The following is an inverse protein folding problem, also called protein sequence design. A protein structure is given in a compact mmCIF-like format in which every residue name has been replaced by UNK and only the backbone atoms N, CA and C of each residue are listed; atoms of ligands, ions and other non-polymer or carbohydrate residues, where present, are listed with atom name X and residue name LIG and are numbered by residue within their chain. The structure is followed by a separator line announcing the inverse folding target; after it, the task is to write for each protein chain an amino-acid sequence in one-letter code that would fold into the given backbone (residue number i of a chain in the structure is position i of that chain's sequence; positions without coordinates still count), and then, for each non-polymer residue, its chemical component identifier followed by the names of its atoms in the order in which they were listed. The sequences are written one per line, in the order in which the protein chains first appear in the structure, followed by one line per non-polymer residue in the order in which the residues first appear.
data_IF_148608625921
#
_entry.id   IF_148608625921
#
_cell.length_a   1.000
_cell.length_b   1.000
_cell.length_c   1.000
_cell.angle_alpha   90.00
_cell.angle_beta   90.00
_cell.angle_gamma   90.00
#
_symmetry.space_group_name_H-M   'P 1'
#
loop_
_entity.id
_entity.type
_entity.pdbx_description
1 polymer ?
#
# COMPACT_ATOMS: atom_id res chain seq x y z
N UNK A 1 -77.61 -23.57 23.86
CA UNK A 1 -77.09 -22.14 24.74
C UNK A 1 -75.46 -22.69 25.26
N UNK A 2 -74.77 -21.93 24.66
CA UNK A 2 -73.21 -21.81 25.36
C UNK A 2 -72.19 -23.10 24.40
N UNK A 3 -70.89 -22.86 23.72
CA UNK A 3 -70.12 -21.80 23.33
C UNK A 3 -69.55 -22.09 22.46
N UNK A 4 -68.82 -22.20 21.06
CA UNK A 4 -67.98 -22.38 20.50
C UNK A 4 -66.70 -21.72 21.64
N UNK A 5 -65.64 -22.15 21.23
CA UNK A 5 -64.13 -21.94 21.81
C UNK A 5 -63.18 -22.12 20.87
N UNK A 6 -62.71 -20.89 20.54
CA UNK A 6 -61.67 -21.14 19.45
C UNK A 6 -60.34 -20.86 19.98
N UNK A 7 -59.39 -21.77 19.41
CA UNK A 7 -57.84 -21.68 20.80
C UNK A 7 -57.07 -20.21 19.84
N UNK A 8 -56.71 -19.26 20.93
CA UNK A 8 -55.93 -18.22 20.38
C UNK A 8 -54.41 -19.09 20.30
N UNK A 9 -53.92 -18.62 18.80
CA UNK A 9 -52.45 -18.45 18.40
C UNK A 9 -51.92 -17.31 19.00
N UNK A 10 -51.17 -17.99 20.29
CA UNK A 10 -49.82 -16.82 20.28
C UNK A 10 -48.83 -16.98 19.69
N UNK A 11 -48.48 -15.79 19.10
CA UNK A 11 -47.64 -15.24 18.17
C UNK A 11 -46.49 -15.02 19.40
N UNK A 12 -45.82 -15.80 18.99
CA UNK A 12 -44.40 -15.35 20.30
C UNK A 12 -43.44 -14.58 19.13
N UNK A 13 -43.41 -13.45 19.56
CA UNK A 13 -42.84 -12.55 18.90
C UNK A 13 -41.10 -12.43 19.04
N UNK A 14 -40.42 -13.54 18.44
CA UNK A 14 -39.00 -13.38 19.03
C UNK A 14 -38.39 -12.21 18.40
N UNK A 15 -38.12 -11.23 19.41
CA UNK A 15 -36.91 -10.16 19.73
C UNK A 15 -35.65 -10.77 18.83
N UNK A 16 -35.71 -10.72 17.30
CA UNK A 16 -34.32 -10.49 16.48
C UNK A 16 -33.53 -9.01 17.40
N UNK A 17 -32.60 -9.29 18.02
CA UNK A 17 -31.95 -8.78 18.33
C UNK A 17 -30.62 -8.02 17.55
N UNK A 18 -31.18 -7.13 16.98
CA UNK A 18 -30.05 -6.45 16.27
C UNK A 18 -28.50 -6.63 17.29
N UNK A 19 -27.64 -7.56 16.52
CA UNK A 19 -26.42 -7.70 16.47
C UNK A 19 -25.72 -6.42 16.17
N UNK A 20 -25.91 -5.09 16.83
CA UNK A 20 -24.97 -3.79 16.28
C UNK A 20 -23.49 -4.54 15.80
N UNK A 21 -22.97 -5.51 14.84
CA UNK A 21 -21.56 -5.85 14.76
C UNK A 21 -21.14 -4.29 14.26
N UNK A 22 -20.71 -4.00 15.67
CA UNK A 22 -19.84 -2.45 15.07
C UNK A 22 -18.56 -3.40 14.43
N UNK A 23 -18.67 -2.35 13.46
CA UNK A 23 -17.23 -2.69 12.24
C UNK A 23 -16.08 -1.80 12.85
N UNK A 24 -14.85 -2.40 12.85
CA UNK A 24 -13.75 -1.74 13.37
C UNK A 24 -13.77 -0.39 12.42
N UNK A 25 -13.25 0.60 12.91
CA UNK A 25 -12.99 1.37 12.23
C UNK A 25 -11.93 2.29 12.63
N UNK A 26 -10.76 2.84 11.88
CA UNK A 26 -9.57 3.92 12.42
C UNK A 26 -10.80 5.08 12.75
N UNK A 27 -10.09 5.50 13.43
CA UNK A 27 -10.39 7.12 14.37
C UNK A 27 -10.18 8.10 12.96
N UNK A 28 -11.45 8.79 13.11
CA UNK A 28 -11.76 9.80 12.17
C UNK A 28 -11.10 10.98 12.67
N UNK A 29 -10.50 11.33 11.37
CA UNK A 29 -9.45 12.63 11.48
C UNK A 29 -9.99 13.44 10.80
N UNK A 30 -9.28 14.86 11.36
CA UNK A 30 -9.81 15.90 11.40
C UNK A 30 -9.36 16.90 9.91
N UNK A 31 -9.96 17.37 9.39
CA UNK A 31 -9.61 17.78 8.24
C UNK A 31 -8.56 18.82 8.22
N UNK A 32 -8.70 19.51 9.66
CA UNK A 32 -7.59 20.34 9.67
C UNK A 32 -6.18 20.24 10.20
N UNK A 33 -5.89 18.92 10.04
CA UNK A 33 -4.87 17.84 10.21
C UNK A 33 -3.62 18.83 8.95
N UNK A 34 -2.46 19.28 9.68
CA UNK A 34 -1.37 18.87 8.19
C UNK A 34 -1.05 17.76 7.81
N UNK A 35 -0.84 18.13 6.31
CA UNK A 35 0.16 17.00 5.65
C UNK A 35 1.53 17.14 6.53
N UNK A 36 1.86 15.71 6.77
CA UNK A 36 3.06 14.82 7.52
C UNK A 36 4.48 15.52 6.51
N UNK A 37 5.54 15.73 7.09
CA UNK A 37 6.85 16.55 6.78
C UNK A 37 6.64 17.73 6.06
N UNK A 38 5.54 18.49 6.70
CA UNK A 38 5.12 19.60 6.27
C UNK A 38 4.84 20.96 7.68
N UNK A 39 5.07 20.45 8.60
CA UNK A 39 4.77 20.64 9.42
C UNK A 39 5.84 20.71 10.63
N UNK A 40 5.60 21.97 11.48
CA UNK A 40 6.96 21.57 12.62
C UNK A 40 6.23 20.61 14.09
N UNK A 41 5.54 20.17 14.04
CA UNK A 41 5.09 19.34 14.88
C UNK A 41 5.65 17.98 14.42
N UNK A 42 6.31 17.33 16.06
CA UNK A 42 6.74 15.92 15.87
C UNK A 42 6.26 15.18 16.92
N UNK A 43 4.77 15.37 17.05
CA UNK A 43 4.19 14.31 17.88
C UNK A 43 3.28 13.34 17.23
N UNK A 44 3.52 12.03 17.19
CA UNK A 44 2.81 10.90 16.01
C UNK A 44 1.51 10.72 16.77
N UNK A 45 0.57 10.68 15.84
CA UNK A 45 -0.82 10.57 16.94
C UNK A 45 -1.63 9.09 15.88
N UNK A 46 -2.71 8.90 15.80
CA UNK A 46 -3.37 8.47 14.59
C UNK A 46 -3.65 9.30 13.71
N UNK A 47 -3.63 10.29 13.71
CA UNK A 47 -4.04 11.25 12.46
C UNK A 47 -2.91 12.29 12.17
N UNK A 48 -1.58 12.07 12.49
CA UNK A 48 -0.23 12.55 12.40
C UNK A 48 0.87 11.40 12.03
N UNK A 49 1.06 10.97 10.42
CA UNK A 49 2.27 10.22 10.57
C UNK A 49 3.52 10.79 10.55
N UNK A 50 4.49 10.61 11.99
CA UNK A 50 5.31 10.86 12.38
C UNK A 50 6.20 9.43 13.22
N UNK A 51 7.78 9.36 13.18
CA UNK A 51 8.40 10.43 12.27
C UNK A 51 8.15 10.09 10.66
N UNK A 52 7.45 8.48 10.40
CA UNK A 52 7.87 8.15 8.98
C UNK A 52 6.23 8.52 8.07
N UNK A 53 6.90 9.91 8.32
CA UNK A 53 5.96 10.90 7.58
C UNK A 53 6.01 10.77 5.93
N UNK A 54 6.77 10.55 5.31
CA UNK A 54 7.38 10.21 3.68
C UNK A 54 7.03 9.01 3.81
N UNK A 55 5.45 8.69 3.03
CA UNK A 55 5.09 7.51 2.40
C UNK A 55 5.73 7.08 0.92
N UNK A 56 5.85 5.84 0.95
CA UNK A 56 6.80 5.30 -1.14
C UNK A 56 5.67 4.38 -1.17
N UNK A 57 5.11 4.56 -2.22
CA UNK A 57 4.72 3.43 -3.26
C UNK A 57 5.83 2.56 -3.94
N UNK A 58 6.52 1.61 -3.81
CA UNK A 58 7.57 1.41 -4.45
C UNK A 58 7.38 -0.02 -5.49
N UNK A 59 7.88 0.12 -6.54
CA UNK A 59 7.53 -0.67 -7.98
C UNK A 59 8.98 -1.51 -7.99
N UNK A 60 8.67 -2.78 -8.61
CA UNK A 60 9.77 -3.31 -9.47
C UNK A 60 9.49 -3.67 -10.94
N UNK A 61 10.71 -3.87 -11.72
CA UNK A 61 10.19 -4.19 -12.46
C UNK A 61 11.52 -5.81 -12.92
N UNK A 62 10.69 -6.64 -13.05
CA UNK A 62 12.12 -8.13 -12.58
C UNK A 62 11.68 -8.36 -14.23
N UNK A 63 13.14 -9.03 -14.62
CA UNK A 63 12.76 -9.48 -15.80
C UNK A 63 13.71 -10.76 -16.06
N UNK A 64 14.40 -10.98 -14.97
CA UNK A 64 15.50 -12.48 -14.59
C UNK A 64 15.51 -13.04 -13.24
N UNK A 65 14.32 -13.43 -13.26
CA UNK A 65 13.30 -14.21 -13.51
C UNK A 65 12.49 -12.81 -13.94
N UNK A 66 11.27 -13.07 -14.96
CA UNK A 66 10.49 -12.42 -14.65
C UNK A 66 9.08 -12.64 -13.78
N UNK A 67 8.83 -11.77 -13.33
CA UNK A 67 7.12 -11.80 -12.55
C UNK A 67 6.42 -10.80 -12.81
N UNK A 68 4.60 -10.98 -12.51
CA UNK A 68 3.97 -10.53 -12.96
C UNK A 68 3.38 -10.40 -14.38
N UNK A 69 2.73 -9.52 -14.90
CA UNK A 69 2.10 -9.58 -16.49
C UNK A 69 3.63 -8.62 -17.02
N UNK A 70 3.06 -9.27 -18.13
CA UNK A 70 4.48 -8.27 -19.55
C UNK A 70 4.61 -6.63 -19.25
N UNK A 71 3.11 -6.70 -19.40
CA UNK A 71 2.54 -5.31 -19.61
C UNK A 71 2.49 -4.36 -18.22
N UNK A 72 2.96 -4.80 -17.12
CA UNK A 72 2.61 -4.34 -16.06
C UNK A 72 3.90 -4.12 -15.25
N UNK A 73 4.37 -3.32 -14.21
CA UNK A 73 5.47 -3.19 -13.11
C UNK A 73 4.57 -3.83 -11.45
N UNK A 74 5.15 -4.84 -10.74
CA UNK A 74 5.11 -5.07 -9.45
C UNK A 74 4.95 -4.40 -8.65
N UNK A 75 4.33 -4.29 -7.57
CA UNK A 75 4.30 -3.85 -6.17
C UNK A 75 6.03 -4.62 -5.44
N UNK A 76 6.68 -3.74 -4.77
CA UNK A 76 7.92 -3.98 -4.07
C UNK A 76 6.92 -3.68 -2.58
N UNK A 77 6.44 -2.68 -2.51
CA UNK A 77 5.68 -2.04 -0.87
C UNK A 77 5.29 -0.48 -0.95
N UNK A 78 4.81 -0.55 0.28
CA UNK A 78 4.25 1.18 1.14
C UNK A 78 5.42 1.20 1.80
N UNK A 79 6.37 1.93 2.33
CA UNK A 79 7.60 2.17 3.05
C UNK A 79 7.01 3.42 3.68
N UNK A 80 7.16 3.54 4.97
CA UNK A 80 7.10 5.10 5.88
C UNK A 80 8.16 5.40 6.54
N UNK A 81 9.03 5.97 5.13
CA UNK A 81 10.85 7.27 5.53
C UNK A 81 10.07 8.26 6.64
N UNK A 82 11.48 8.26 7.67
CA UNK A 82 11.74 9.60 7.98
C UNK A 82 11.43 10.76 6.88
N UNK A 83 11.19 12.24 7.22
CA UNK A 83 10.91 13.08 6.74
C UNK A 83 12.07 13.78 6.22
N UNK A 84 13.50 13.01 6.40
CA UNK A 84 15.15 13.77 6.01
C UNK A 84 15.01 12.37 5.32
N UNK A 85 14.54 11.42 4.56
CA UNK A 85 15.00 10.51 4.33
C UNK A 85 15.70 9.28 4.39
N UNK A 86 15.65 9.44 5.85
CA UNK A 86 15.68 7.95 6.74
C UNK A 86 14.72 7.32 7.05
N UNK A 87 14.63 5.61 7.47
CA UNK A 87 13.88 5.08 7.88
C UNK A 87 14.14 4.10 9.31
N UNK A 88 12.93 3.68 9.50
CA UNK A 88 12.67 2.93 10.88
C UNK A 88 12.28 1.77 9.89
N UNK A 89 12.56 0.30 10.88
CA UNK A 89 11.98 -0.86 10.43
C UNK A 89 12.37 -1.81 11.41
N UNK A 90 11.40 -2.42 11.34
CA UNK A 90 10.81 -3.63 12.42
C UNK A 90 10.62 -2.90 13.88
N UNK A 91 9.49 -2.00 13.52
CA UNK A 91 9.32 -1.17 14.89
C UNK A 91 8.17 -1.74 16.07
N UNK A 92 8.10 -2.94 15.06
CA UNK A 92 6.65 -3.83 16.34
C UNK A 92 6.79 -5.47 15.83
N UNK A 93 7.81 -6.29 17.17
CA UNK A 93 8.18 -7.40 16.87
C UNK A 93 6.98 -8.07 17.14
N UNK A 94 6.27 -8.12 17.86
CA UNK A 94 5.05 -8.25 18.86
C UNK A 94 3.78 -8.53 17.28
N UNK A 95 3.76 -7.64 16.59
CA UNK A 95 2.94 -7.58 15.34
C UNK A 95 3.76 -8.23 14.23
N UNK A 96 4.93 -8.57 14.28
CA UNK A 96 5.47 -9.27 13.27
C UNK A 96 4.67 -11.12 12.89
N UNK A 97 4.02 -10.83 11.51
CA UNK A 97 3.30 -12.17 11.42
C UNK A 97 4.16 -13.08 10.48
N UNK A 98 3.70 -14.51 9.98
CA UNK A 98 4.21 -15.72 9.18
C UNK A 98 3.45 -15.59 7.99
N UNK A 99 2.03 -15.35 8.04
CA UNK A 99 0.71 -16.00 8.25
C UNK A 99 0.03 -14.93 7.49
N UNK A 100 0.69 -13.98 6.62
CA UNK A 100 -0.37 -12.89 6.10
C UNK A 100 -1.34 -13.47 4.84
N UNK A 101 -1.21 -14.82 4.38
CA UNK A 101 -2.54 -15.30 2.96
C UNK A 101 -3.66 -15.14 4.59
N UNK A 102 -3.09 -15.92 5.18
CA UNK A 102 -4.22 -17.03 6.33
C UNK A 102 -4.81 -15.79 6.58
N UNK A 103 -4.39 -14.26 7.48
CA UNK A 103 -4.91 -12.95 8.20
C UNK A 103 -5.64 -12.83 6.68
N UNK A 104 -5.66 -12.55 6.25
CA UNK A 104 -6.52 -12.03 4.91
C UNK A 104 -7.63 -12.52 4.36
N UNK A 105 -7.54 -13.67 4.41
CA UNK A 105 -8.08 -15.07 4.21
C UNK A 105 -9.73 -14.71 4.78
N UNK A 106 -8.88 -14.94 6.57
CA UNK A 106 -9.76 -14.70 7.57
C UNK A 106 -10.88 -13.09 7.71
N UNK A 107 -10.29 -12.67 7.02
CA UNK A 107 -10.63 -11.01 6.95
C UNK A 107 -11.61 -10.77 5.91
N UNK A 108 -12.13 -12.04 5.19
CA UNK A 108 -12.84 -11.92 3.63
C UNK A 108 -12.35 -11.22 2.84
N UNK A 109 -10.85 -10.91 2.38
CA UNK A 109 -9.95 -10.07 1.86
C UNK A 109 -9.09 -11.49 0.54
N UNK A 110 -9.84 -12.55 0.27
CA UNK A 110 -9.64 -13.14 -0.44
C UNK A 110 -9.31 -12.69 -2.31
N UNK A 111 -10.30 -11.82 -2.81
CA UNK A 111 -9.93 -11.23 -3.90
C UNK A 111 -8.53 -10.39 -3.75
N UNK A 112 -8.18 -9.76 -2.43
CA UNK A 112 -6.66 -9.12 -2.62
C UNK A 112 -5.74 -9.92 -2.49
N UNK A 113 -5.96 -11.33 -1.46
CA UNK A 113 -4.62 -12.21 -1.90
C UNK A 113 -4.68 -12.19 -3.31
N UNK A 114 -5.63 -13.23 -4.12
CA UNK A 114 -5.69 -12.85 -5.90
C UNK A 114 -5.16 -12.00 -6.39
N UNK A 115 -5.15 -10.75 -6.36
CA UNK A 115 -4.19 -9.77 -7.10
C UNK A 115 -2.98 -9.42 -6.22
N UNK A 116 -2.59 -9.99 -5.22
CA UNK A 116 -1.25 -9.76 -4.32
C UNK A 116 -0.43 -10.63 -4.95
N UNK A 117 -1.24 -12.06 -5.61
CA UNK A 117 -0.37 -13.44 -6.03
C UNK A 117 -0.09 -12.76 -7.77
N UNK A 118 -0.69 -12.09 -8.05
CA UNK A 118 -0.41 -11.86 -9.70
C UNK A 118 0.64 -10.52 -9.47
N UNK A 119 0.40 -9.50 -8.89
CA UNK A 119 0.75 -8.01 -8.95
C UNK A 119 1.89 -7.74 -7.86
N UNK A 120 1.77 -8.91 -6.51
CA UNK A 120 2.86 -8.44 -5.02
C UNK A 120 3.44 -9.71 -5.25
N UNK A 121 4.70 -9.86 -6.24
CA UNK A 121 5.19 -11.13 -6.62
C UNK A 121 6.46 -11.12 -5.95
N UNK A 122 7.49 -12.26 -5.27
CA UNK A 122 8.72 -12.59 -4.82
C UNK A 122 9.36 -13.03 -6.10
N UNK A 123 10.53 -12.46 -6.35
CA UNK A 123 11.01 -13.08 -7.80
C UNK A 123 11.81 -14.67 -7.38
N UNK A 124 11.63 -15.05 -6.25
CA UNK A 124 11.93 -16.69 -5.93
C UNK A 124 10.26 -17.49 -6.08
N UNK A 125 9.27 -16.69 -6.19
CA UNK A 125 7.83 -17.23 -5.88
C UNK A 125 7.91 -17.74 -4.36
N UNK A 126 8.50 -16.97 -3.42
CA UNK A 126 8.30 -17.45 -2.12
C UNK A 126 7.13 -15.64 -1.51
N UNK A 127 5.88 -15.80 -2.11
CA UNK A 127 4.77 -14.38 -1.88
C UNK A 127 4.65 -14.95 -0.10
N UNK A 128 4.23 -15.33 0.11
CA UNK A 128 4.10 -15.43 1.85
C UNK A 128 5.56 -14.90 2.52
N UNK A 129 6.64 -15.32 2.55
CA UNK A 129 7.76 -14.69 3.22
C UNK A 129 8.00 -13.46 2.66
N UNK A 130 7.95 -12.91 1.43
CA UNK A 130 7.73 -11.69 1.08
C UNK A 130 7.25 -10.52 1.33
N UNK A 131 5.24 -10.66 1.61
CA UNK A 131 4.80 -10.36 2.34
C UNK A 131 4.63 -10.05 3.79
N UNK A 132 5.53 -10.94 4.17
CA UNK A 132 5.33 -10.86 5.75
C UNK A 132 6.81 -10.49 6.06
N UNK A 133 7.63 -9.95 5.09
CA UNK A 133 9.05 -9.46 5.15
C UNK A 133 8.39 -7.63 5.23
N UNK A 134 7.36 -7.24 4.42
CA UNK A 134 6.93 -5.75 3.96
C UNK A 134 6.27 -5.42 5.18
N UNK A 135 5.31 -6.76 5.60
CA UNK A 135 4.64 -6.64 6.42
C UNK A 135 5.27 -6.13 8.00
N UNK A 136 6.25 -6.91 8.34
CA UNK A 136 6.55 -7.03 9.82
C UNK A 136 8.30 -5.40 9.92
N UNK A 137 8.73 -5.09 8.80
CA UNK A 137 9.54 -4.73 8.41
C UNK A 137 9.22 -2.77 8.10
N UNK A 138 8.19 -2.91 7.38
CA UNK A 138 7.71 -1.21 6.73
C UNK A 138 6.02 -1.51 7.74
N UNK A 139 5.28 -2.06 7.06
CA UNK A 139 3.79 -2.01 7.76
C UNK A 139 3.99 -1.94 9.32
N UNK A 140 4.34 -2.48 10.06
CA UNK A 140 4.95 -2.32 11.30
C UNK A 140 5.51 -0.67 11.87
N UNK A 141 6.16 -0.23 10.98
CA UNK A 141 6.23 1.22 11.34
C UNK A 141 5.56 2.35 10.96
N UNK A 142 4.47 2.17 10.14
CA UNK A 142 3.35 2.69 10.17
C UNK A 142 2.23 3.20 11.78
N UNK A 143 2.75 4.71 12.08
CA UNK A 143 2.31 4.37 13.50
C UNK A 143 0.52 4.92 13.63
N UNK A 144 0.09 5.02 12.54
CA UNK A 144 -1.13 5.36 12.24
C UNK A 144 -2.68 4.92 12.09
N UNK A 145 -1.37 2.79 11.90
CA UNK A 145 -2.32 1.86 11.94
C UNK A 145 -2.36 1.05 12.80
N UNK A 146 -1.68 1.73 14.39
CA UNK A 146 -1.42 0.77 15.54
C UNK A 146 -2.83 0.33 15.61
N UNK A 147 -3.13 -0.78 16.42
CA UNK A 147 -4.23 -1.24 17.02
C UNK A 147 -5.42 -0.37 18.01
N UNK A 148 -4.37 0.64 18.37
CA UNK A 148 -4.85 1.80 19.42
C UNK A 148 -5.94 2.94 18.54
N UNK A 149 -5.58 2.66 17.53
CA UNK A 149 -5.91 3.57 16.56
C UNK A 149 -7.52 2.85 15.96
N UNK A 150 -7.77 2.04 16.34
CA UNK A 150 -9.23 1.43 15.74
C UNK A 150 -10.35 1.40 17.37
N UNK A 151 -11.52 1.55 16.93
CA UNK A 151 -12.40 1.62 17.76
C UNK A 151 -12.79 0.05 17.09
N UNK A 152 -13.35 -0.69 18.03
CA UNK A 152 -14.03 -2.03 17.69
C UNK A 152 -13.23 -3.20 17.24
N UNK A 153 -11.50 -2.62 17.53
CA UNK A 153 -10.30 -3.41 16.92
C UNK A 153 -10.60 -4.76 16.65
N UNK A 154 -10.22 -5.46 15.68
CA UNK A 154 -10.04 -7.18 15.82
C UNK A 154 -8.82 -7.40 15.51
N UNK A 155 -8.26 -8.54 16.06
CA UNK A 155 -7.05 -8.77 16.10
C UNK A 155 -6.62 -8.97 14.33
N UNK A 156 -4.91 -8.32 13.93
CA UNK A 156 -4.82 -7.66 12.89
C UNK A 156 -5.73 -7.22 12.04
N UNK A 157 -6.20 -6.56 12.23
CA UNK A 157 -7.35 -5.98 11.38
C UNK A 157 -6.75 -5.13 10.49
N UNK A 158 -5.34 -4.23 10.57
CA UNK A 158 -4.51 -3.29 10.51
C UNK A 158 -3.55 -4.52 9.10
N UNK A 159 -3.33 -5.37 9.38
CA UNK A 159 -2.64 -5.96 8.17
C UNK A 159 -2.94 -5.63 7.42
N UNK A 160 -4.98 -5.94 7.16
CA UNK A 160 -5.43 -5.98 5.69
C UNK A 160 -5.63 -4.91 4.89
N UNK A 161 -5.84 -3.70 5.89
CA UNK A 161 -6.17 -2.00 5.77
C UNK A 161 -4.35 -1.75 5.00
N UNK A 162 -3.64 -2.62 5.48
CA UNK A 162 -2.06 -2.18 5.15
C UNK A 162 -1.83 -2.75 3.50
N UNK A 163 -1.76 -3.82 3.45
CA UNK A 163 -2.34 -4.66 2.11
C UNK A 163 -3.18 -3.83 1.54
N UNK A 164 -4.17 -3.58 1.68
CA UNK A 164 -5.82 -2.98 0.33
C UNK A 164 -4.87 -1.66 0.07
N UNK A 165 -4.29 -0.87 1.07
CA UNK A 165 -4.09 0.69 0.64
C UNK A 165 -2.95 0.51 -0.14
N UNK A 166 -2.30 -0.66 -0.09
CA UNK A 166 -0.83 -0.38 -0.74
C UNK A 166 -1.15 -0.94 -2.03
N UNK A 167 -1.78 -1.53 -2.22
CA UNK A 167 -2.63 -2.21 -3.76
C UNK A 167 -3.47 -1.06 -4.41
N UNK A 168 -4.09 -0.37 -3.33
CA UNK A 168 -5.00 0.98 -4.24
C UNK A 168 -3.86 1.79 -4.45
N UNK A 169 -3.24 2.12 -3.73
CA UNK A 169 -2.21 3.09 -4.57
C UNK A 169 -1.81 3.00 -5.71
N UNK A 170 -0.78 1.07 -5.69
CA UNK A 170 -0.43 0.90 -6.75
C UNK A 170 -1.26 0.93 -8.01
N UNK A 171 -2.87 0.55 -7.71
CA UNK A 171 -3.59 0.77 -9.08
C UNK A 171 -3.57 1.90 -9.83
N UNK A 172 -3.92 2.98 -8.53
CA UNK A 172 -3.63 4.46 -9.40
C UNK A 172 -2.04 4.69 -9.86
N UNK A 173 -0.97 4.42 -10.07
CA UNK A 173 0.54 4.25 -10.41
C UNK A 173 0.57 3.35 -11.46
N UNK A 174 -0.40 3.59 -12.51
CA UNK A 174 0.04 2.83 -13.92
C UNK A 174 1.48 3.06 -14.38
N UNK A 175 2.66 2.24 -13.91
CA UNK A 175 4.10 2.99 -14.24
C UNK A 175 4.52 2.36 -16.01
N UNK A 176 3.97 1.26 -16.13
CA UNK A 176 4.07 0.83 -17.71
C UNK A 176 3.44 1.88 -18.60
N UNK A 177 1.80 2.18 -18.46
CA UNK A 177 1.34 2.94 -19.20
C UNK A 177 1.70 4.01 -19.34
N UNK A 178 2.14 4.59 -18.20
CA UNK A 178 3.11 6.53 -18.06
C UNK A 178 4.26 6.46 -19.12
N UNK A 179 4.91 5.25 -18.84
CA UNK A 179 5.99 5.17 -19.92
C UNK A 179 5.57 5.02 -21.19
N UNK A 180 4.63 3.83 -21.40
CA UNK A 180 3.85 3.75 -22.88
C UNK A 180 3.89 4.70 -23.50
N UNK A 181 2.41 5.59 -22.82
CA UNK A 181 2.55 7.29 -23.24
C UNK A 181 3.41 7.99 -23.73
N UNK A 182 4.34 7.93 -23.18
CA UNK A 182 5.54 8.70 -23.36
C UNK A 182 6.48 8.22 -25.25
N UNK A 183 5.91 7.18 -25.21
CA UNK A 183 7.25 6.40 -26.31
C UNK A 183 8.11 5.36 -25.62
N UNK A 184 8.62 5.12 -24.29
CA UNK A 184 9.25 4.44 -23.77
C UNK A 184 8.45 2.81 -23.41
N UNK A 185 9.05 2.15 -24.13
CA UNK A 185 8.53 0.46 -23.76
C UNK A 185 9.55 -0.51 -23.91
N UNK A 186 9.36 -1.45 -23.30
CA UNK A 186 10.42 -2.57 -23.42
C UNK A 186 11.09 -2.89 -24.32
N UNK A 187 12.16 -2.56 -24.58
CA UNK A 187 12.99 -3.20 -25.86
C UNK A 187 14.32 -3.67 -25.41
N UNK A 188 15.20 -4.87 -26.80
CA UNK A 188 16.25 -5.60 -26.55
C UNK A 188 17.23 -4.44 -27.00
N UNK A 189 17.00 -3.60 -27.48
CA UNK A 189 18.23 -2.76 -28.56
C UNK A 189 17.70 -1.34 -28.04
N UNK A 190 16.58 -0.69 -27.99
CA UNK A 190 16.83 0.79 -27.42
C UNK A 190 17.05 0.64 -26.15
N UNK A 191 17.29 2.23 -25.82
CA UNK A 191 17.93 2.83 -24.70
C UNK A 191 17.15 4.55 -23.86
N UNK A 192 17.20 4.37 -23.00
CA UNK A 192 16.30 5.56 -22.63
C UNK A 192 17.30 6.48 -22.11
N UNK A 193 16.88 7.92 -21.40
CA UNK A 193 17.31 8.63 -21.17
C UNK A 193 16.61 9.01 -19.41
N UNK A 194 17.93 9.27 -18.86
CA UNK A 194 17.08 9.39 -17.23
C UNK A 194 15.90 10.44 -17.05
N UNK A 195 16.33 11.67 -18.07
CA UNK A 195 15.30 12.78 -18.22
C UNK A 195 13.77 12.65 -18.42
N UNK A 196 13.69 11.44 -19.55
CA UNK A 196 12.49 11.47 -20.50
C UNK A 196 12.08 10.10 -19.53
N UNK A 197 12.48 9.63 -18.74
CA UNK A 197 12.01 8.39 -17.70
C UNK A 197 10.99 9.54 -16.85
N UNK A 198 12.19 9.92 -16.24
CA UNK A 198 11.78 11.32 -14.99
C UNK A 198 10.16 12.20 -15.66
N UNK A 199 10.53 12.47 -16.47
CA UNK A 199 9.71 13.50 -17.34
C UNK A 199 7.94 12.74 -17.26
N UNK A 200 8.27 11.63 -17.69
CA UNK A 200 7.01 10.62 -18.20
C UNK A 200 6.16 10.57 -16.86
N UNK A 201 7.09 9.78 -15.60
CA UNK A 201 6.72 9.60 -14.58
C UNK A 201 6.44 10.63 -13.40
N UNK A 202 6.70 11.83 -13.62
CA UNK A 202 6.16 12.98 -13.34
C UNK A 202 5.38 13.53 -14.04
N UNK A 203 5.04 13.47 -14.95
CA UNK A 203 3.56 13.68 -15.40
C UNK A 203 2.65 12.76 -14.89
N UNK A 204 2.66 11.46 -14.34
CA UNK A 204 1.86 10.61 -13.80
C UNK A 204 1.40 11.45 -11.98
N UNK A 205 2.40 11.48 -11.73
CA UNK A 205 2.71 11.58 -10.16
C UNK A 205 2.49 13.04 -9.67
N UNK A 206 2.82 13.76 -10.41
CA UNK A 206 2.85 14.93 -10.26
C UNK A 206 4.13 15.67 -9.47
N UNK A 207 4.81 14.91 -8.81
CA UNK A 207 5.82 15.14 -8.46
C UNK A 207 7.33 14.29 -8.94
N UNK A 208 8.83 14.43 -8.90
CA UNK A 208 9.28 13.75 -8.65
C UNK A 208 9.62 12.30 -8.14
N UNK A 209 10.04 11.38 -8.93
CA UNK A 209 10.44 9.99 -8.69
C UNK A 209 12.06 9.45 -8.08
N UNK A 210 11.66 8.72 -7.26
CA UNK A 210 13.11 7.48 -7.46
C UNK A 210 13.06 6.69 -8.55
N UNK A 211 14.38 6.47 -9.21
CA UNK A 211 14.52 5.89 -10.40
C UNK A 211 15.50 4.94 -10.14
N UNK A 212 15.50 3.53 -9.39
CA UNK A 212 16.64 2.77 -9.35
C UNK A 212 17.11 1.66 -10.73
N UNK A 213 18.32 1.77 -11.26
CA UNK A 213 18.77 0.77 -12.07
C UNK A 213 19.56 -0.41 -11.25
N UNK A 214 19.84 -1.48 -11.83
CA UNK A 214 20.70 -2.46 -11.72
C UNK A 214 21.43 -2.91 -13.20
N UNK A 215 22.73 -2.81 -13.22
CA UNK A 215 23.72 -3.25 -14.14
C UNK A 215 23.15 -1.99 -15.51
N UNK A 216 22.54 -0.57 -15.26
CA UNK A 216 22.00 0.03 -16.08
C UNK A 216 20.74 -0.87 -16.85
N UNK A 217 20.18 -1.60 -16.37
CA UNK A 217 18.12 -1.71 -16.46
C UNK A 217 17.83 -1.28 -15.45
N UNK A 218 17.08 -0.48 -16.20
CA UNK A 218 15.56 -0.01 -14.94
C UNK A 218 14.56 -1.30 -14.30
N UNK A 219 15.29 -0.72 -12.89
CA UNK A 219 14.38 -2.09 -12.18
C UNK A 219 12.99 -1.60 -11.34
N UNK A 220 13.44 0.01 -10.71
CA UNK A 220 12.79 0.25 -9.80
C UNK A 220 12.44 1.46 -9.68
N UNK A 221 10.98 2.06 -8.90
CA UNK A 221 10.30 3.36 -9.23
C UNK A 221 10.01 3.46 -7.64
N UNK A 222 9.95 4.40 -6.64
CA UNK A 222 9.42 5.14 -5.64
C UNK A 222 8.59 6.21 -6.07
N UNK A 223 7.41 6.12 -5.39
CA UNK A 223 6.61 7.31 -5.59
C UNK A 223 6.46 7.95 -3.81
N UNK A 224 6.36 8.80 -3.82
CA UNK A 224 6.96 9.50 -2.62
C UNK A 224 5.63 10.79 -2.34
N UNK A 225 5.02 10.52 -1.19
CA UNK A 225 3.59 11.05 -0.77
C UNK A 225 3.68 11.46 0.91
N UNK A 226 3.49 12.62 1.11
CA UNK A 226 3.17 12.87 2.35
C UNK A 226 1.51 12.74 2.46
N UNK A 227 1.22 12.80 3.92
CA UNK A 227 -0.07 12.24 4.16
C UNK A 227 -0.74 12.94 5.38
N UNK A 228 -2.28 13.52 4.85
CA UNK A 228 -2.65 13.94 6.39
C UNK A 228 -4.10 13.47 6.77
N UNK A 229 -4.10 13.23 7.73
CA UNK A 229 -4.40 11.99 8.62
C UNK A 229 -3.84 10.63 8.74
N UNK A 230 -4.59 9.54 9.10
CA UNK A 230 -4.30 8.12 8.91
C UNK A 230 -3.74 7.45 7.76
N UNK A 231 -2.99 6.70 7.54
CA UNK A 231 -2.30 6.08 6.39
C UNK A 231 -3.63 5.18 5.60
N UNK A 232 -4.19 4.75 5.84
CA UNK A 232 -5.35 4.60 5.11
C UNK A 232 -6.52 4.90 4.68
N UNK A 233 -7.05 5.73 5.34
CA UNK A 233 -7.86 6.74 4.34
C UNK A 233 -7.89 8.35 4.46
N UNK A 234 -6.68 8.51 4.46
CA UNK A 234 -5.62 10.10 5.09
C UNK A 234 -5.69 10.03 3.23
N UNK A 235 -5.49 11.71 3.03
CA UNK A 235 -5.08 12.05 1.63
C UNK A 235 -3.74 12.13 1.51
N UNK A 236 -3.70 11.76 0.32
CA UNK A 236 -2.23 11.79 0.07
C UNK A 236 -2.05 12.33 -1.00
N UNK A 237 -0.34 13.62 -0.90
CA UNK A 237 -0.44 14.23 -1.80
C UNK A 237 1.32 14.01 -2.39
N UNK A 238 1.11 14.02 -3.82
CA UNK A 238 2.55 13.93 -4.22
C UNK A 238 3.71 14.39 -3.90
N UNK A 239 4.78 14.25 -3.33
CA UNK A 239 5.87 15.08 -3.31
C UNK A 239 7.21 14.42 -3.83
N UNK A 240 8.38 15.42 -4.45
CA UNK A 240 9.21 15.12 -4.49
C UNK A 240 10.06 14.24 -4.06
N UNK A 241 11.27 13.18 -4.73
CA UNK A 241 11.55 12.20 -3.89
C UNK A 241 12.55 12.68 -2.90
N UNK A 242 12.99 12.15 -2.24
CA UNK A 242 13.68 12.22 -0.83
C UNK A 242 15.31 11.74 -0.92
N UNK A 243 15.66 10.83 -2.64
CA UNK A 243 16.56 10.20 -2.59
C UNK A 243 16.90 10.66 -4.05
N UNK A 244 18.38 10.24 -4.75
CA UNK A 244 18.47 10.60 -5.99
C UNK A 244 19.03 9.77 -6.75
N UNK A 245 18.30 9.59 -8.00
CA UNK A 245 18.41 8.24 -8.75
C UNK A 245 19.39 7.37 -8.93
N UNK A 246 19.27 6.12 -8.64
CA UNK A 246 20.44 5.24 -9.23
C UNK A 246 20.56 4.76 -10.47
N UNK A 247 20.38 5.44 -11.39
CA UNK A 247 19.98 5.38 -13.21
C UNK A 247 21.33 6.32 -13.59
N UNK A 248 21.91 5.58 -14.84
CA UNK A 248 22.89 6.89 -15.71
C UNK A 248 21.64 7.45 -16.05
N UNK A 249 22.80 9.09 -16.52
CA UNK A 249 21.68 9.66 -17.52
C UNK A 249 21.27 9.59 -18.35
N UNK A 250 21.99 8.81 -19.44
CA UNK A 250 21.47 7.94 -20.42
C UNK A 250 21.96 6.78 -20.96
N UNK A 251 21.40 5.23 -21.64
CA UNK A 251 21.73 4.44 -22.10
C UNK A 251 20.82 3.21 -21.13
N UNK A 252 19.81 3.59 -20.49
CA UNK A 252 18.83 3.30 -19.62
C UNK A 252 18.56 1.81 -20.75
N UNK A 253 18.50 0.60 -19.99
CA UNK A 253 17.40 -0.18 -20.60
C UNK A 253 16.30 -0.94 -20.02
N UNK A 254 15.39 -0.37 -20.30
CA UNK A 254 14.13 -0.78 -20.25
C UNK A 254 13.81 -2.40 -20.84
N UNK A 255 13.85 -3.45 -20.39
CA UNK A 255 14.12 -4.64 -20.59
C UNK A 255 12.75 -5.53 -20.98
N UNK A 256 12.52 -6.35 -22.13
CA UNK A 256 11.01 -6.42 -21.76
C UNK A 256 11.41 -8.11 -20.85
N UNK A 257 9.68 -8.76 -19.99
CA UNK A 257 10.15 -9.79 -19.16
C UNK A 257 10.03 -11.10 -20.16
#
# INVERSE_FOLDING_TARGET
MFQSQSPKGMIALAAMGLITGTTASLETCASSTAFSCASSSTEPTCCFNYPGGALLQTQFWDTSPSTGPDDSWTIHGLWPDNCDGTYESSCDSERAYSNITAILQDQDLGDLVDYMDEYWVDINGENESFWSHEWSKHGTCVNTIDPSCYSGYKAQEEVGDFFQKTVDLFKSLNTYKALAAAGITPSTSKTYTLSAIQEALTTMHGASVYLGCSSGKLNQVWYFYNVKGNAIDGTYKAVDTLTTSGCPKTGIKYVPK
#
